data_IF_453527364885
#
_entry.id   IF_453527364885
#
_cell.length_a   1.000
_cell.length_b   1.000
_cell.length_c   1.000
_cell.angle_alpha   90.00
_cell.angle_beta   90.00
_cell.angle_gamma   90.00
#
_symmetry.space_group_name_H-M   'P 1'
#
loop_
_entity.id
_entity.type
_entity.pdbx_description
1 polymer ?
#
# COMPACT_ATOMS: atom_id res chain seq x y z
N UNK A 1 -43.93 -27.59 -6.67
CA UNK A 1 -42.89 -27.52 -6.78
C UNK A 1 -42.27 -28.25 -7.71
N UNK A 2 -41.34 -27.52 -8.96
CA UNK A 2 -40.30 -28.34 -9.87
C UNK A 2 -39.53 -29.08 -9.28
N UNK A 3 -39.54 -30.63 -10.50
CA UNK A 3 -38.71 -31.18 -9.99
C UNK A 3 -37.21 -30.86 -9.87
N UNK A 4 -36.89 -29.64 -10.42
CA UNK A 4 -35.26 -28.73 -9.84
C UNK A 4 -35.50 -28.31 -8.54
N UNK A 5 -36.37 -27.67 -7.97
CA UNK A 5 -36.50 -27.40 -6.68
C UNK A 5 -36.57 -28.45 -5.63
N UNK A 6 -36.92 -29.13 -6.00
CA UNK A 6 -37.15 -30.64 -4.79
C UNK A 6 -35.65 -31.29 -4.59
N UNK A 7 -34.72 -31.39 -6.13
CA UNK A 7 -33.33 -31.98 -6.38
C UNK A 7 -32.85 -30.53 -5.39
N UNK A 8 -32.50 -29.35 -5.45
CA UNK A 8 -31.90 -28.30 -4.84
C UNK A 8 -31.92 -28.06 -2.98
N UNK A 9 -33.27 -28.67 -3.15
CA UNK A 9 -33.81 -28.77 -1.77
C UNK A 9 -32.92 -29.92 -0.85
N UNK A 10 -33.07 -30.76 -1.27
CA UNK A 10 -32.61 -32.17 -0.93
C UNK A 10 -30.93 -32.16 -0.93
N UNK A 11 -30.45 -31.78 -1.88
CA UNK A 11 -29.04 -31.25 -1.88
C UNK A 11 -28.48 -30.64 -0.74
N UNK A 12 -29.15 -28.93 -0.39
CA UNK A 12 -28.99 -28.08 0.74
C UNK A 12 -28.94 -28.92 1.95
N UNK A 13 -30.24 -30.08 1.86
CA UNK A 13 -30.56 -30.70 3.33
C UNK A 13 -29.49 -31.34 3.88
N UNK A 14 -28.91 -32.30 2.95
CA UNK A 14 -27.24 -33.24 3.13
C UNK A 14 -26.42 -32.87 3.49
N UNK A 15 -26.15 -31.17 2.87
CA UNK A 15 -25.09 -30.03 2.89
C UNK A 15 -25.49 -30.09 4.60
N UNK A 16 -26.38 -29.15 4.76
CA UNK A 16 -26.23 -28.82 6.34
C UNK A 16 -26.60 -29.91 7.32
N UNK A 17 -26.84 -31.29 7.14
CA UNK A 17 -26.84 -32.04 8.13
C UNK A 17 -25.67 -32.83 7.83
N UNK A 18 -24.91 -33.14 6.68
CA UNK A 18 -23.11 -32.99 6.88
C UNK A 18 -22.70 -32.80 7.68
N UNK A 19 -22.68 -31.41 7.18
CA UNK A 19 -22.12 -30.07 7.52
C UNK A 19 -22.34 -29.89 9.37
N UNK A 20 -23.63 -30.33 9.56
CA UNK A 20 -23.55 -30.26 11.02
C UNK A 20 -22.82 -31.62 12.41
N UNK A 21 -23.14 -32.48 11.41
CA UNK A 21 -22.78 -33.55 11.96
C UNK A 21 -20.95 -33.47 12.00
N UNK A 22 -20.03 -33.15 10.86
CA UNK A 22 -18.69 -32.80 10.91
C UNK A 22 -18.66 -31.60 11.88
N UNK A 23 -19.22 -30.60 11.86
CA UNK A 23 -18.78 -30.05 13.04
C UNK A 23 -19.29 -30.12 14.52
N UNK A 24 -20.02 -30.94 14.27
CA UNK A 24 -20.47 -31.99 15.77
C UNK A 24 -19.50 -32.90 16.04
N UNK A 25 -19.12 -33.40 15.29
CA UNK A 25 -17.95 -34.30 15.15
C UNK A 25 -16.38 -33.94 16.04
N UNK A 26 -15.92 -32.56 15.27
CA UNK A 26 -14.77 -31.71 15.48
C UNK A 26 -15.05 -31.37 17.29
N UNK A 27 -16.41 -31.02 17.61
CA UNK A 27 -16.48 -30.21 18.29
C UNK A 27 -16.67 -31.25 19.64
N UNK A 28 -17.15 -32.50 19.50
CA UNK A 28 -16.63 -33.55 20.44
C UNK A 28 -15.50 -34.28 20.29
N UNK A 29 -14.63 -33.99 19.26
CA UNK A 29 -13.15 -34.59 19.35
C UNK A 29 -12.67 -33.34 20.11
N UNK A 30 -12.82 -32.20 20.68
CA UNK A 30 -11.79 -30.80 20.92
C UNK A 30 -12.68 -31.00 22.96
N UNK A 31 -13.25 -32.01 23.17
CA UNK A 31 -13.49 -32.45 24.10
C UNK A 31 -15.04 -31.00 24.78
N UNK A 32 -15.70 -30.55 24.07
CA UNK A 32 -17.08 -30.17 23.98
C UNK A 32 -16.29 -28.49 24.49
N UNK A 33 -14.94 -28.09 24.20
CA UNK A 33 -14.30 -26.54 24.71
C UNK A 33 -14.10 -26.00 22.69
N UNK A 34 -14.68 -24.98 22.67
CA UNK A 34 -14.49 -24.24 21.78
C UNK A 34 -12.59 -23.64 21.27
N UNK A 35 -12.12 -23.69 22.38
CA UNK A 35 -10.75 -23.23 22.71
C UNK A 35 -10.26 -24.19 21.91
N UNK A 36 -10.24 -25.34 22.21
CA UNK A 36 -9.35 -26.43 21.44
C UNK A 36 -9.68 -27.17 19.80
N UNK A 37 -10.63 -26.17 19.67
CA UNK A 37 -11.18 -25.96 17.89
C UNK A 37 -9.78 -24.71 17.24
N UNK A 38 -9.44 -24.21 18.55
CA UNK A 38 -8.80 -23.04 17.61
C UNK A 38 -7.33 -23.99 17.01
N UNK A 39 -6.95 -22.98 15.95
CA UNK A 39 -5.56 -23.50 15.06
C UNK A 39 -4.94 -22.54 15.92
N UNK A 40 -4.88 -21.69 16.94
CA UNK A 40 -4.02 -20.94 17.32
C UNK A 40 -3.20 -21.50 18.05
N UNK A 41 -1.93 -21.48 18.49
CA UNK A 41 -1.08 -22.32 19.68
C UNK A 41 -0.97 -21.32 20.62
N UNK A 42 -1.30 -21.80 22.13
CA UNK A 42 -1.41 -20.37 23.02
C UNK A 42 0.20 -20.42 23.52
N UNK A 43 0.58 -20.74 23.94
CA UNK A 43 2.11 -20.83 24.28
C UNK A 43 3.03 -20.14 23.37
N UNK A 44 2.55 -18.73 23.41
CA UNK A 44 3.59 -18.23 22.50
C UNK A 44 5.11 -17.40 23.59
N UNK A 45 6.42 -17.67 22.73
CA UNK A 45 7.31 -17.27 23.78
C UNK A 45 8.24 -16.36 23.07
N UNK A 46 8.18 -15.06 23.56
CA UNK A 46 9.12 -14.24 22.99
C UNK A 46 10.97 -14.47 22.95
N UNK A 47 11.89 -14.53 21.94
CA UNK A 47 13.45 -14.54 22.14
C UNK A 47 13.82 -13.52 21.45
N UNK A 48 15.31 -13.23 22.01
CA UNK A 48 15.62 -11.86 21.61
C UNK A 48 17.03 -12.43 21.05
N UNK A 49 17.43 -12.00 19.97
CA UNK A 49 18.95 -12.07 19.56
C UNK A 49 19.39 -10.89 19.20
N UNK A 50 20.62 -10.77 19.39
CA UNK A 50 21.42 -9.71 19.30
C UNK A 50 22.91 -10.14 18.55
N UNK A 51 23.31 -8.97 17.54
CA UNK A 51 24.15 -9.38 16.80
C UNK A 51 25.09 -8.00 16.81
N UNK A 52 26.11 -7.80 17.60
CA UNK A 52 27.07 -7.01 17.85
C UNK A 52 27.99 -6.51 16.70
N UNK A 53 28.22 -5.40 15.92
CA UNK A 53 28.89 -5.25 14.86
C UNK A 53 30.31 -5.70 15.62
N UNK A 54 31.22 -6.59 14.34
CA UNK A 54 33.01 -7.26 14.08
C UNK A 54 33.22 -6.25 13.34
N UNK A 55 34.63 -5.64 13.96
CA UNK A 55 35.26 -5.06 13.57
C UNK A 55 35.84 -4.85 11.99
N UNK A 56 36.11 -6.06 11.57
CA UNK A 56 36.77 -7.00 10.36
C UNK A 56 35.19 -7.54 9.47
N UNK A 57 34.15 -7.90 9.74
CA UNK A 57 33.31 -7.75 9.41
C UNK A 57 31.76 -7.05 9.78
N UNK A 58 31.50 -5.96 9.46
CA UNK A 58 30.28 -5.21 9.78
C UNK A 58 29.22 -5.47 8.97
N UNK A 59 28.01 -5.35 9.75
CA UNK A 59 26.91 -5.83 8.82
C UNK A 59 26.63 -5.16 7.48
N UNK A 60 26.32 -5.80 6.85
CA UNK A 60 26.22 -4.92 5.29
C UNK A 60 24.67 -5.22 4.63
N UNK A 61 24.05 -6.55 5.46
CA UNK A 61 22.37 -6.82 4.70
C UNK A 61 21.83 -7.59 6.19
N UNK A 62 20.63 -7.22 6.01
CA UNK A 62 19.38 -7.61 7.20
C UNK A 62 18.61 -8.28 6.03
N UNK A 63 18.15 -9.81 5.96
CA UNK A 63 16.91 -10.56 5.45
C UNK A 63 16.21 -10.92 5.89
N UNK A 64 15.19 -10.88 5.96
CA UNK A 64 13.84 -11.12 6.91
C UNK A 64 13.01 -11.39 5.77
N UNK A 65 12.58 -13.13 6.00
CA UNK A 65 11.54 -13.41 5.53
C UNK A 65 10.46 -14.31 6.74
N UNK A 66 9.15 -14.23 6.56
CA UNK A 66 8.64 -14.64 7.58
C UNK A 66 7.20 -15.35 7.12
N UNK A 67 6.35 -16.48 7.43
CA UNK A 67 4.79 -16.79 6.71
C UNK A 67 3.45 -15.59 7.07
N UNK A 68 3.61 -14.79 8.18
CA UNK A 68 2.16 -14.39 8.46
C UNK A 68 2.25 -13.27 9.92
N UNK A 69 3.27 -12.87 10.29
CA UNK A 69 3.36 -11.76 11.42
C UNK A 69 3.69 -10.52 10.92
N UNK A 70 3.50 -9.72 11.82
CA UNK A 70 3.79 -8.33 11.30
C UNK A 70 5.05 -7.92 11.32
N UNK A 71 6.14 -7.71 10.76
CA UNK A 71 6.98 -6.66 10.89
C UNK A 71 7.24 -5.12 11.17
N UNK A 72 8.12 -4.87 12.58
CA UNK A 72 8.37 -3.67 13.23
C UNK A 72 9.69 -3.54 12.47
N UNK A 73 10.41 -2.16 11.93
CA UNK A 73 11.66 -2.16 12.21
C UNK A 73 11.67 -0.59 12.75
N UNK A 74 12.48 -0.82 13.74
CA UNK A 74 12.70 0.57 14.81
C UNK A 74 14.11 0.85 14.87
N UNK A 75 14.81 2.92 15.07
CA UNK A 75 15.89 2.64 15.07
C UNK A 75 16.37 2.08 16.65
N UNK A 76 17.58 2.02 16.92
CA UNK A 76 18.55 2.23 18.27
C UNK A 76 19.45 2.69 18.13
N UNK A 77 19.91 3.71 19.56
CA UNK A 77 20.93 4.21 20.13
C UNK A 77 21.90 2.96 20.07
N UNK A 78 21.90 1.93 20.55
CA UNK A 78 23.03 0.89 20.47
C UNK A 78 23.82 0.65 19.18
N UNK A 79 25.05 0.20 19.11
CA UNK A 79 25.82 -0.65 17.68
C UNK A 79 25.42 -1.75 17.64
N UNK A 80 24.70 -2.64 18.27
CA UNK A 80 23.97 -3.48 17.94
C UNK A 80 22.65 -4.30 17.06
N UNK A 81 22.59 -4.88 16.20
CA UNK A 81 21.23 -5.40 15.73
C UNK A 81 20.42 -6.16 16.48
N UNK A 82 19.38 -5.74 16.67
CA UNK A 82 18.29 -6.69 17.83
C UNK A 82 16.76 -7.52 17.12
N UNK A 83 16.87 -8.82 16.99
CA UNK A 83 16.00 -9.20 16.50
C UNK A 83 14.92 -10.20 17.57
N UNK A 84 14.01 -9.36 17.84
CA UNK A 84 13.24 -10.09 19.03
C UNK A 84 11.42 -10.83 17.94
N UNK A 85 11.66 -12.04 18.21
CA UNK A 85 10.76 -13.09 17.62
C UNK A 85 10.16 -13.53 18.32
N UNK A 86 8.73 -14.15 18.01
CA UNK A 86 7.93 -15.32 19.00
C UNK A 86 7.53 -16.23 18.42
N UNK A 87 7.77 -17.28 19.06
CA UNK A 87 7.90 -18.51 18.48
C UNK A 87 6.61 -19.57 19.83
N UNK A 88 6.31 -20.92 19.02
CA UNK A 88 5.17 -21.29 19.52
C UNK A 88 5.21 -23.05 19.24
N UNK A 89 4.42 -23.61 19.13
CA UNK A 89 4.84 -25.15 18.86
C UNK A 89 4.88 -25.29 17.08
N UNK A 90 4.38 -24.42 16.36
CA UNK A 90 4.10 -24.35 15.12
C UNK A 90 4.59 -23.03 14.30
N UNK A 91 5.13 -22.33 15.13
CA UNK A 91 6.27 -21.56 14.74
C UNK A 91 7.29 -21.49 15.26
N UNK A 92 8.32 -21.36 14.51
CA UNK A 92 9.65 -21.24 14.92
C UNK A 92 10.28 -20.30 13.77
N UNK A 93 11.53 -19.81 14.30
CA UNK A 93 12.39 -19.13 13.85
C UNK A 93 13.98 -19.58 13.82
N UNK A 94 14.38 -19.10 12.84
CA UNK A 94 16.54 -19.28 12.48
C UNK A 94 16.67 -18.06 11.90
N UNK A 95 17.27 -17.39 12.88
CA UNK A 95 17.83 -16.38 13.50
C UNK A 95 19.37 -16.64 13.15
N UNK A 96 20.22 -15.79 12.15
CA UNK A 96 21.51 -16.39 12.22
C UNK A 96 22.58 -14.70 11.32
N UNK A 97 23.83 -14.96 11.76
CA UNK A 97 24.46 -14.24 11.17
C UNK A 97 25.36 -15.01 10.08
N UNK A 98 25.71 -14.57 9.10
CA UNK A 98 26.41 -15.22 8.02
C UNK A 98 27.42 -14.74 7.42
N UNK A 99 28.39 -13.66 7.88
CA UNK A 99 29.21 -13.13 6.97
C UNK A 99 29.12 -11.44 7.01
N UNK A 100 28.08 -11.36 7.53
CA UNK A 100 27.85 -9.90 7.65
C UNK A 100 26.43 -9.42 7.15
N UNK A 101 25.87 -10.65 7.01
CA UNK A 101 24.42 -10.84 6.74
C UNK A 101 23.31 -11.45 7.61
N UNK A 102 22.77 -10.48 8.89
CA UNK A 102 21.62 -11.04 9.35
C UNK A 102 20.67 -11.52 8.69
N UNK A 103 20.13 -12.90 8.80
CA UNK A 103 19.38 -13.91 8.41
C UNK A 103 18.05 -14.22 9.65
N UNK A 104 16.67 -14.02 8.99
CA UNK A 104 15.96 -14.30 10.11
C UNK A 104 14.94 -15.26 8.96
N UNK A 105 14.72 -16.25 9.07
CA UNK A 105 13.75 -17.17 8.61
C UNK A 105 12.27 -17.75 9.56
N UNK A 106 11.36 -16.90 9.79
CA UNK A 106 9.91 -17.42 10.26
C UNK A 106 9.54 -19.18 9.19
N UNK A 107 9.61 -19.78 9.74
CA UNK A 107 8.69 -20.77 9.34
C UNK A 107 7.51 -21.18 10.25
N UNK A 108 6.20 -21.56 9.91
CA UNK A 108 4.98 -22.12 10.09
C UNK A 108 4.65 -23.45 10.21
N UNK A 109 4.48 -24.12 10.73
CA UNK A 109 3.73 -25.48 10.00
C UNK A 109 2.36 -26.11 9.61
N UNK A 110 1.98 -26.23 8.25
CA UNK A 110 -0.06 -25.52 8.08
C UNK A 110 -0.87 -26.43 9.31
N UNK A 111 -1.98 -25.66 9.67
CA UNK A 111 -2.80 -26.10 10.94
C UNK A 111 -3.90 -26.39 9.74
N UNK A 112 -4.71 -27.60 9.96
CA UNK A 112 -5.39 -27.85 9.78
C UNK A 112 -6.89 -28.04 10.68
N UNK A 113 -7.73 -26.89 10.34
CA UNK A 113 -8.83 -26.73 11.48
C UNK A 113 -9.20 -25.24 11.33
N UNK A 114 -10.47 -25.21 12.08
CA UNK A 114 -11.13 -24.00 12.03
C UNK A 114 -10.63 -22.75 12.52
N UNK A 115 -10.02 -22.04 11.68
CA UNK A 115 -9.72 -20.22 12.24
C UNK A 115 -10.81 -19.57 13.33
N UNK A 116 -10.54 -19.72 14.44
CA UNK A 116 -11.59 -19.03 15.48
C UNK A 116 -10.82 -17.67 15.97
N UNK A 117 -11.47 -16.52 15.63
CA UNK A 117 -10.96 -15.52 16.05
C UNK A 117 -10.58 -15.50 17.48
N UNK A 118 -9.07 -16.05 18.03
CA UNK A 118 -8.37 -15.43 18.90
C UNK A 118 -7.99 -14.35 19.26
N UNK A 119 -7.38 -14.32 20.58
CA UNK A 119 -6.46 -13.60 21.02
C UNK A 119 -5.46 -12.15 20.11
N UNK A 120 -5.73 -11.24 20.19
CA UNK A 120 -5.30 -10.12 19.27
C UNK A 120 -3.72 -9.77 20.33
N UNK A 121 -3.00 -10.77 20.88
CA UNK A 121 -1.73 -10.34 20.96
C UNK A 121 -0.70 -9.89 20.24
N UNK A 122 -0.27 -9.02 20.07
CA UNK A 122 0.79 -8.51 18.77
C UNK A 122 1.60 -9.63 19.34
N UNK A 123 2.09 -10.67 18.13
CA UNK A 123 3.30 -11.40 17.85
C UNK A 123 4.30 -11.06 16.86
N UNK A 124 4.50 -9.41 17.23
CA UNK A 124 5.09 -8.84 15.54
C UNK A 124 6.43 -9.59 16.10
N UNK A 125 7.11 -9.46 15.07
CA UNK A 125 8.61 -9.66 14.87
C UNK A 125 9.11 -8.00 14.56
N UNK A 126 10.14 -7.49 15.69
CA UNK A 126 10.46 -6.27 15.93
C UNK A 126 12.26 -6.63 15.76
N UNK A 127 12.83 -5.41 14.61
CA UNK A 127 13.84 -5.36 14.38
C UNK A 127 14.39 -4.05 14.43
N UNK A 128 15.44 -4.31 15.79
CA UNK A 128 16.14 -2.87 16.07
C UNK A 128 17.18 -2.76 15.56
N UNK A 129 17.31 -1.28 14.48
CA UNK A 129 18.60 -1.39 13.72
C UNK A 129 19.42 -0.24 14.18
N UNK A 130 20.44 -0.41 14.28
CA UNK A 130 21.72 0.86 14.82
C UNK A 130 21.57 2.01 14.12
N UNK A 131 20.75 3.28 14.56
CA UNK A 131 21.20 4.95 13.47
C UNK A 131 22.09 4.82 12.54
N UNK A 132 23.84 4.19 13.56
CA UNK A 132 24.76 3.59 12.05
C UNK A 132 24.96 3.28 11.17
N UNK A 133 23.75 1.97 11.01
CA UNK A 133 23.32 1.15 9.98
C UNK A 133 23.39 1.77 8.71
N UNK A 134 23.76 1.29 7.61
CA UNK A 134 24.29 1.76 6.22
C UNK A 134 23.92 0.38 5.19
N UNK A 135 23.78 -0.20 5.63
CA UNK A 135 23.88 -1.64 4.86
C UNK A 135 21.87 -1.79 4.06
N UNK A 136 21.59 -3.04 3.84
CA UNK A 136 20.19 -3.04 3.13
C UNK A 136 19.53 -4.06 3.53
N UNK A 137 18.40 -3.63 3.97
CA UNK A 137 17.35 -4.24 4.47
C UNK A 137 16.01 -4.82 3.25
N UNK A 138 15.88 -6.28 3.09
CA UNK A 138 15.43 -7.30 2.46
C UNK A 138 14.31 -7.87 3.54
N UNK A 139 12.81 -7.78 3.25
CA UNK A 139 11.82 -7.75 3.58
C UNK A 139 10.90 -8.60 2.92
N UNK A 140 10.83 -9.60 2.72
CA UNK A 140 9.36 -10.60 2.02
C UNK A 140 8.67 -11.50 3.13
N UNK A 141 7.20 -11.11 3.12
CA UNK A 141 6.08 -11.63 3.55
C UNK A 141 5.46 -12.25 2.89
N UNK A 142 4.45 -13.66 3.37
CA UNK A 142 3.54 -14.02 2.71
C UNK A 142 2.45 -13.25 3.31
N UNK A 143 2.68 -12.73 4.76
CA UNK A 143 1.39 -12.19 5.02
C UNK A 143 1.86 -10.99 5.98
N UNK A 144 0.69 -10.28 7.10
CA UNK A 144 1.56 -9.28 7.79
C UNK A 144 2.29 -8.09 7.11
N UNK A 145 1.98 -7.08 8.22
CA UNK A 145 2.14 -5.85 8.00
C UNK A 145 3.67 -5.13 8.02
N UNK A 146 4.16 -4.64 7.06
CA UNK A 146 5.55 -4.36 7.55
C UNK A 146 5.66 -2.51 7.49
N UNK A 147 5.87 -2.12 8.83
CA UNK A 147 6.33 -0.69 9.47
C UNK A 147 7.89 -0.84 10.04
N UNK A 148 8.56 -0.08 8.75
CA UNK A 148 9.55 0.91 9.42
C UNK A 148 9.91 2.40 9.18
N UNK A 149 10.04 2.75 9.95
CA UNK A 149 10.48 4.40 10.88
C UNK A 149 11.98 4.71 11.43
N UNK A 150 11.72 5.99 10.95
CA UNK A 150 13.24 7.30 11.84
C UNK A 150 14.33 6.12 11.34
N UNK A 151 14.82 5.50 10.18
CA UNK A 151 15.76 5.54 9.46
C UNK A 151 16.35 6.02 8.84
N UNK A 152 17.47 6.22 8.76
CA UNK A 152 18.61 7.37 8.07
C UNK A 152 19.90 6.49 7.48
N UNK A 153 19.76 7.05 6.24
CA UNK A 153 21.50 6.37 5.49
C UNK A 153 21.44 4.99 4.92
N UNK A 154 20.24 4.21 4.73
CA UNK A 154 20.34 2.78 4.28
C UNK A 154 20.68 2.80 2.63
N UNK A 155 21.54 1.81 2.34
CA UNK A 155 21.36 1.90 0.95
C UNK A 155 20.62 1.68 0.21
N UNK A 156 19.41 0.21 0.74
CA UNK A 156 18.46 -0.22 -0.20
C UNK A 156 17.56 -0.60 0.78
N UNK A 157 15.89 -0.56 0.96
CA UNK A 157 15.15 -0.68 1.47
C UNK A 157 14.40 -1.60 0.32
N UNK A 158 13.93 -3.52 0.36
CA UNK A 158 12.96 -3.77 -0.10
C UNK A 158 11.91 -4.52 0.81
N UNK A 159 10.64 -3.81 0.64
CA UNK A 159 9.76 -4.55 1.73
C UNK A 159 8.62 -5.41 0.82
N UNK A 160 7.92 -6.44 0.65
CA UNK A 160 7.21 -7.33 -0.57
C UNK A 160 6.11 -7.94 0.86
N UNK A 161 4.81 -7.86 0.85
CA UNK A 161 3.97 -8.72 1.08
C UNK A 161 3.14 -9.12 0.37
N UNK A 162 2.66 -10.33 0.15
CA UNK A 162 1.46 -10.30 -0.60
C UNK A 162 0.19 -10.34 0.38
N UNK A 163 -0.33 -10.75 1.56
CA UNK A 163 -1.12 -9.67 2.44
C UNK A 163 -1.07 -8.93 3.32
N UNK A 164 -1.05 -7.52 3.27
CA UNK A 164 -0.43 -6.73 3.91
C UNK A 164 -0.39 -5.65 3.51
N UNK A 165 -0.06 -4.52 4.99
CA UNK A 165 0.32 -3.20 4.21
C UNK A 165 1.60 -2.74 4.66
N UNK A 166 2.08 -2.30 3.66
CA UNK A 166 3.69 -1.58 3.78
C UNK A 166 3.87 -0.31 4.26
N UNK A 167 4.41 0.19 5.47
CA UNK A 167 4.14 1.46 5.90
C UNK A 167 5.60 2.02 6.30
N UNK A 168 6.57 3.27 5.07
CA UNK A 168 7.66 3.71 5.54
C UNK A 168 7.47 4.92 5.71
N UNK A 169 7.96 5.37 6.98
CA UNK A 169 8.15 6.74 7.46
C UNK A 169 9.58 7.44 8.00
N UNK A 170 9.64 8.71 7.73
CA UNK A 170 10.72 9.15 8.46
C UNK A 170 12.06 8.10 7.83
N UNK A 171 12.86 8.15 6.49
CA UNK A 171 13.30 7.13 5.63
C UNK A 171 14.57 8.04 4.88
N UNK A 172 15.95 7.38 5.14
CA UNK A 172 16.26 7.67 4.26
C UNK A 172 17.08 6.79 3.60
N UNK A 173 17.43 6.76 2.69
CA UNK A 173 18.14 5.38 1.70
C UNK A 173 18.12 5.48 0.43
N UNK A 174 19.44 4.90 -0.56
CA UNK A 174 19.45 5.08 -2.13
C UNK A 174 18.15 4.80 -2.69
N UNK A 175 17.91 3.19 -2.49
CA UNK A 175 17.14 2.74 -3.22
C UNK A 175 15.96 1.95 -2.58
N UNK A 176 14.82 2.16 -2.49
CA UNK A 176 13.40 1.87 -2.43
C UNK A 176 12.45 0.78 -3.04
N UNK A 177 11.84 0.08 -2.59
CA UNK A 177 10.97 -0.78 -3.59
C UNK A 177 10.37 -1.36 -2.68
N UNK A 178 9.23 -1.03 -3.10
CA UNK A 178 7.46 -1.48 -2.31
C UNK A 178 6.90 -2.36 -3.22
N UNK A 179 6.21 -3.37 -2.62
CA UNK A 179 5.33 -4.95 -3.29
C UNK A 179 4.16 -5.49 -2.73
N UNK A 180 3.29 -5.24 -2.67
CA UNK A 180 2.16 -5.54 -1.61
C UNK A 180 1.78 -5.90 -2.45
N UNK A 181 1.19 -7.52 -2.67
CA UNK A 181 -0.38 -8.22 -3.73
C UNK A 181 -1.56 -7.88 -3.56
N UNK A 182 -1.81 -7.44 -1.92
CA UNK A 182 -3.25 -7.32 -1.27
C UNK A 182 -3.10 -6.42 -0.40
N UNK A 183 -2.97 -5.09 -0.29
CA UNK A 183 -2.35 -4.34 0.69
C UNK A 183 -2.11 -2.51 0.12
N UNK A 184 -2.05 -1.65 0.90
CA UNK A 184 -1.85 -0.30 1.38
C UNK A 184 -0.29 -0.48 1.13
N UNK A 185 0.07 0.53 0.32
CA UNK A 185 1.69 0.76 0.23
C UNK A 185 1.91 2.40 1.25
N UNK A 186 2.07 3.06 1.91
CA UNK A 186 2.44 3.96 2.40
C UNK A 186 3.43 4.41 2.61
N UNK A 187 4.06 6.14 2.21
CA UNK A 187 5.26 6.16 2.09
C UNK A 187 5.40 7.85 2.84
N UNK A 188 6.09 8.35 3.39
CA UNK A 188 6.00 9.54 4.28
C UNK A 188 7.49 9.83 4.87
N UNK A 189 7.26 11.29 4.41
CA UNK A 189 8.69 11.65 4.95
C UNK A 189 9.81 10.70 4.25
N UNK A 190 9.84 10.78 3.12
CA UNK A 190 11.42 9.78 2.75
C UNK A 190 12.30 10.75 1.76
N UNK A 191 13.29 10.50 1.81
CA UNK A 191 14.46 10.62 0.47
C UNK A 191 15.08 9.90 0.35
N UNK A 192 15.38 9.65 -0.98
CA UNK A 192 16.03 8.53 -1.77
C UNK A 192 16.33 8.99 -3.06
N UNK A 193 17.44 7.91 -3.58
CA UNK A 193 17.34 8.34 -5.27
C UNK A 193 16.09 7.85 -6.02
N UNK A 194 16.00 6.66 -5.77
CA UNK A 194 14.47 6.01 -6.95
C UNK A 194 14.04 5.30 -5.64
N UNK A 195 12.22 5.40 -5.87
CA UNK A 195 11.26 5.21 -5.36
C UNK A 195 10.31 4.32 -6.49
N UNK A 196 10.42 3.18 -5.80
CA UNK A 196 8.76 2.56 -6.82
C UNK A 196 8.17 1.45 -5.57
N UNK A 197 6.73 1.29 -6.16
CA UNK A 197 5.83 1.25 -5.49
C UNK A 197 5.13 0.59 -5.86
N UNK A 198 4.47 -0.71 -6.20
CA UNK A 198 3.98 -1.61 -6.47
C UNK A 198 2.32 -1.91 -5.76
N UNK A 199 1.42 -2.21 -6.24
CA UNK A 199 0.34 -2.97 -5.84
C UNK A 199 -0.66 -3.30 -6.24
N UNK A 200 -1.13 -4.54 -6.23
CA UNK A 200 -2.51 -5.55 -7.25
C UNK A 200 -3.77 -5.25 -7.00
N UNK A 201 -4.01 -4.81 -5.73
CA UNK A 201 -5.14 -4.48 -5.07
C UNK A 201 -4.50 -4.14 -3.71
N UNK A 202 -5.11 -2.37 -4.19
CA UNK A 202 -4.91 -1.65 -2.78
C UNK A 202 -4.93 0.09 -2.83
N UNK A 203 -4.26 0.62 -2.42
CA UNK A 203 -4.07 2.19 -2.46
C UNK A 203 -2.23 2.54 -2.48
N UNK A 204 -1.94 3.40 -2.99
CA UNK A 204 -0.87 3.84 -2.94
C UNK A 204 -0.96 5.10 -2.56
N UNK A 205 -0.25 5.66 -1.92
CA UNK A 205 -0.17 6.87 -0.97
C UNK A 205 1.30 7.40 -0.58
N UNK A 206 1.36 8.58 -1.02
CA UNK A 206 3.13 9.37 -0.89
C UNK A 206 2.64 10.46 0.01
N UNK A 207 2.95 10.83 1.01
CA UNK A 207 3.49 12.48 1.56
C UNK A 207 4.39 12.85 1.79
N UNK A 208 5.61 14.11 1.64
CA UNK A 208 6.46 14.66 1.01
C UNK A 208 7.52 13.61 1.34
N UNK A 209 7.18 13.31 -0.61
CA UNK A 209 8.58 12.44 -1.01
C UNK A 209 9.85 12.63 -1.57
N UNK A 210 10.71 13.10 -0.78
CA UNK A 210 11.81 13.14 -2.07
C UNK A 210 12.61 12.50 -2.85
N UNK A 211 12.59 12.52 -3.78
CA UNK A 211 13.72 11.58 -4.69
C UNK A 211 14.53 12.20 -5.68
N UNK A 212 15.82 12.04 -6.03
CA UNK A 212 16.35 12.78 -6.75
C UNK A 212 16.55 12.16 -8.52
N UNK A 213 16.27 11.07 -8.51
CA UNK A 213 16.38 10.49 -9.86
C UNK A 213 14.91 9.88 -10.11
N UNK A 214 14.24 8.96 -9.79
CA UNK A 214 12.76 8.67 -10.11
C UNK A 214 11.52 8.17 -9.09
N UNK A 215 10.63 8.47 -9.45
CA UNK A 215 9.25 7.77 -8.25
C UNK A 215 8.70 7.10 -9.19
N UNK A 216 8.50 5.83 -9.10
CA UNK A 216 7.49 4.59 -9.54
C UNK A 216 6.40 4.38 -8.99
N UNK A 217 5.18 4.72 -9.46
CA UNK A 217 3.83 4.21 -8.76
C UNK A 217 3.27 2.69 -9.61
N UNK A 218 2.95 1.77 -9.47
CA UNK A 218 2.17 0.72 -10.13
C UNK A 218 0.78 0.55 -9.85
N UNK A 219 -0.27 0.46 -9.90
CA UNK A 219 -1.52 -0.35 -8.87
C UNK A 219 -2.27 -0.74 -10.59
N UNK A 220 -2.73 -2.22 -10.02
CA UNK A 220 -3.44 -2.41 -10.78
C UNK A 220 -5.07 -1.97 -10.57
N UNK A 221 -5.82 -2.33 -9.54
CA UNK A 221 -6.79 -2.09 -8.61
C UNK A 221 -6.62 -0.96 -7.27
N UNK A 222 -6.94 0.11 -7.47
CA UNK A 222 -7.21 0.68 -6.11
C UNK A 222 -6.77 2.36 -6.65
N UNK A 223 -6.81 3.59 -5.54
CA UNK A 223 -6.06 4.51 -6.00
C UNK A 223 -4.43 5.14 -5.76
N UNK A 224 -4.10 6.43 -6.61
CA UNK A 224 -3.05 6.42 -6.34
C UNK A 224 -3.41 8.26 -5.39
N UNK A 225 -2.61 7.95 -4.75
CA UNK A 225 -2.47 9.72 -3.81
C UNK A 225 -1.17 9.87 -3.58
N UNK A 226 -0.43 11.04 -3.99
CA UNK A 226 0.21 11.84 -4.05
C UNK A 226 0.21 12.93 -3.53
N UNK A 227 1.10 14.04 -2.36
CA UNK A 227 1.27 14.85 -1.95
C UNK A 227 2.80 15.33 -1.75
N UNK A 228 2.68 16.59 -2.18
CA UNK A 228 4.41 17.23 -2.09
C UNK A 228 5.49 16.19 -2.35
N UNK A 229 5.64 15.37 -3.51
CA UNK A 229 6.34 14.55 -4.19
C UNK A 229 7.25 15.48 -5.27
N UNK A 230 8.29 15.41 -4.46
CA UNK A 230 9.46 16.03 -5.83
C UNK A 230 10.74 15.01 -6.31
N UNK A 231 10.50 15.03 -7.26
CA UNK A 231 11.62 14.14 -8.53
C UNK A 231 12.22 14.84 -9.64
N UNK A 232 13.27 14.10 -10.13
CA UNK A 232 13.66 14.80 -11.66
C UNK A 232 12.33 13.39 -12.52
N UNK A 233 11.91 12.45 -12.32
CA UNK A 233 10.83 11.65 -13.22
C UNK A 233 9.94 10.99 -12.20
N UNK A 234 8.41 11.54 -12.22
CA UNK A 234 7.54 10.54 -11.94
C UNK A 234 6.71 10.01 -12.80
N UNK A 235 6.82 8.36 -12.68
CA UNK A 235 5.93 7.44 -13.25
C UNK A 235 5.03 6.83 -13.05
N UNK A 236 3.58 7.18 -13.04
CA UNK A 236 2.25 6.85 -12.49
C UNK A 236 1.37 6.48 -13.25
N UNK A 237 1.41 4.55 -12.64
CA UNK A 237 0.30 3.71 -13.84
C UNK A 237 -0.89 3.64 -13.05
N UNK A 238 -1.82 3.19 -13.51
CA UNK A 238 -3.18 2.86 -13.16
C UNK A 238 -3.46 1.93 -13.87
N UNK A 239 -4.76 0.30 -13.45
CA UNK A 239 -5.38 -0.04 -14.27
C UNK A 239 -6.76 0.52 -14.17
N UNK A 240 -7.15 0.70 -13.01
CA UNK A 240 -8.62 1.31 -12.24
C UNK A 240 -8.52 1.92 -10.67
N UNK A 241 -8.67 3.43 -11.30
CA UNK A 241 -9.12 3.77 -10.00
C UNK A 241 -9.04 5.08 -10.31
N UNK A 242 -7.99 6.21 -9.42
CA UNK A 242 -8.30 7.54 -9.46
C UNK A 242 -6.51 7.47 -9.05
N UNK A 243 -6.02 8.41 -10.17
CA UNK A 243 -4.64 9.45 -9.77
C UNK A 243 -4.72 10.14 -8.91
N UNK A 244 -4.53 10.94 -8.03
CA UNK A 244 -4.47 12.26 -7.33
C UNK A 244 -3.54 12.93 -6.64
N UNK A 245 -2.67 13.87 -7.54
CA UNK A 245 -1.15 14.20 -7.06
C UNK A 245 -1.93 15.52 -6.66
N UNK A 246 -0.80 16.04 -5.81
CA UNK A 246 -0.99 17.68 -5.13
C UNK A 246 0.57 18.03 -4.87
N UNK A 247 0.63 18.98 -5.44
CA UNK A 247 1.84 19.73 -5.24
C UNK A 247 3.53 18.52 -5.62
N UNK A 248 3.06 18.65 -6.91
CA UNK A 248 4.17 17.85 -7.57
C UNK A 248 5.44 18.22 -7.94
N UNK A 249 6.15 18.40 -7.94
CA UNK A 249 7.12 19.36 -8.74
C UNK A 249 8.49 17.71 -9.17
N UNK A 250 8.25 17.78 -10.65
CA UNK A 250 8.96 17.31 -11.33
C UNK A 250 9.88 17.89 -12.80
N UNK A 251 10.46 17.32 -13.05
CA UNK A 251 11.28 17.44 -14.59
C UNK A 251 10.42 16.81 -15.05
N UNK A 252 9.91 15.27 -15.15
CA UNK A 252 8.84 14.82 -16.33
C UNK A 252 8.21 13.96 -15.62
N UNK A 253 6.61 14.24 -15.49
CA UNK A 253 5.78 13.61 -15.32
C UNK A 253 5.34 13.02 -16.03
N UNK A 254 4.21 11.68 -15.67
CA UNK A 254 3.35 10.40 -16.21
C UNK A 254 2.99 9.97 -15.57
N UNK A 255 1.76 10.21 -16.51
CA UNK A 255 0.19 9.66 -15.71
C UNK A 255 -0.56 8.96 -16.56
N UNK A 256 -0.54 7.76 -16.20
CA UNK A 256 -1.28 6.83 -17.23
C UNK A 256 -2.02 6.40 -16.17
N UNK A 257 -3.75 5.88 -16.63
CA UNK A 257 -4.70 5.59 -16.20
C UNK A 257 -5.59 4.80 -17.67
N UNK A 258 -5.78 3.60 -17.48
CA UNK A 258 -6.89 2.41 -17.84
C UNK A 258 -8.50 3.15 -17.71
N UNK A 259 -8.50 3.05 -16.61
CA UNK A 259 -9.81 3.72 -15.96
C UNK A 259 -9.72 3.91 -14.56
N UNK A 260 -10.07 5.72 -14.76
CA UNK A 260 -10.37 6.14 -13.71
C UNK A 260 -10.10 7.76 -14.33
N UNK A 261 -10.21 8.60 -13.30
CA UNK A 261 -9.70 10.30 -13.52
C UNK A 261 -7.93 10.44 -12.95
N UNK A 262 -7.61 11.36 -13.59
CA UNK A 262 -6.20 11.69 -13.49
C UNK A 262 -6.35 13.44 -13.06
N UNK A 263 -6.19 13.53 -11.80
CA UNK A 263 -5.89 15.02 -11.00
C UNK A 263 -5.11 15.59 -10.50
N UNK A 264 -4.44 16.52 -11.26
CA UNK A 264 -2.81 16.50 -11.04
C UNK A 264 -2.77 17.95 -10.75
N UNK A 265 -2.09 18.49 -9.51
CA UNK A 265 -1.38 20.01 -9.36
C UNK A 265 -0.02 19.96 -9.30
N UNK A 266 0.87 21.10 -9.62
CA UNK A 266 1.84 21.20 -9.92
C UNK A 266 2.47 22.23 -9.19
N UNK A 267 3.86 22.12 -8.56
CA UNK A 267 4.59 23.41 -8.23
C UNK A 267 5.03 24.22 -9.75
N UNK A 268 4.67 25.97 -9.41
CA UNK A 268 5.85 26.30 -10.46
C UNK A 268 4.43 26.49 -11.51
N UNK A 269 4.88 27.39 -12.36
CA UNK A 269 3.71 28.15 -13.50
C UNK A 269 3.59 26.70 -14.71
N UNK A 270 2.29 26.86 -15.52
CA UNK A 270 1.76 26.21 -16.42
C UNK A 270 3.05 26.37 -18.01
N UNK A 271 3.48 27.66 -17.80
CA UNK A 271 4.31 28.13 -18.96
C UNK A 271 5.79 27.27 -18.61
N UNK A 272 6.61 27.21 -17.50
CA UNK A 272 7.51 26.17 -17.78
C UNK A 272 7.51 24.68 -17.95
N UNK A 273 5.98 23.99 -18.46
CA UNK A 273 6.42 22.78 -18.49
C UNK A 273 5.39 22.90 -20.13
N UNK A 274 5.65 21.95 -21.11
CA UNK A 274 5.19 21.13 -22.11
C UNK A 274 4.37 20.14 -21.49
N UNK A 275 3.00 20.38 -22.04
CA UNK A 275 1.91 19.80 -21.40
C UNK A 275 1.03 18.83 -22.48
N UNK A 276 0.99 17.13 -22.66
CA UNK A 276 0.29 16.76 -23.12
C UNK A 276 -0.67 15.70 -22.19
N UNK A 277 -2.19 16.40 -22.33
CA UNK A 277 -3.16 16.16 -22.01
C UNK A 277 -4.50 15.43 -22.41
N UNK A 278 -4.61 14.06 -22.81
CA UNK A 278 -5.96 13.30 -23.16
C UNK A 278 -6.34 12.38 -22.72
N UNK A 279 -7.83 12.13 -23.19
CA UNK A 279 -9.12 11.24 -22.59
C UNK A 279 -9.04 10.73 -23.98
N UNK A 280 -9.77 9.84 -24.08
CA UNK A 280 -10.60 8.67 -25.19
C UNK A 280 -11.86 9.20 -24.64
N UNK A 281 -12.27 8.86 -23.33
CA UNK A 281 -13.66 8.88 -22.92
C UNK A 281 -13.77 9.75 -21.55
N UNK A 282 -14.48 11.19 -21.74
CA UNK A 282 -14.04 11.51 -20.32
C UNK A 282 -13.53 13.18 -21.13
N UNK A 283 -13.76 14.48 -20.12
CA UNK A 283 -13.26 16.08 -20.18
C UNK A 283 -11.89 16.07 -19.79
N UNK A 284 -11.24 17.27 -20.48
CA UNK A 284 -9.99 17.42 -20.72
C UNK A 284 -9.42 18.64 -20.01
N UNK A 285 -9.39 19.23 -18.91
CA UNK A 285 -8.80 20.29 -18.02
C UNK A 285 -7.22 20.92 -17.77
N UNK A 286 -6.98 21.50 -18.62
CA UNK A 286 -5.52 21.61 -18.99
C UNK A 286 -5.11 23.01 -19.43
N UNK A 287 -4.21 23.76 -18.65
CA UNK A 287 -3.81 24.66 -19.62
C UNK A 287 -2.22 24.09 -20.61
N UNK A 288 -2.51 25.48 -21.68
CA UNK A 288 -2.06 24.96 -22.65
C UNK A 288 -0.03 24.79 -22.35
N UNK A 289 0.38 24.97 -21.56
CA UNK A 289 1.82 24.75 -21.28
C UNK A 289 2.41 26.05 -22.18
N UNK A 290 4.30 25.38 -22.46
CA UNK A 290 5.06 25.86 -23.39
C UNK A 290 5.68 24.76 -24.02
N UNK A 291 5.73 24.62 -25.57
CA UNK A 291 5.91 23.57 -26.47
C UNK A 291 7.56 23.84 -26.34
N UNK A 292 7.98 24.75 -25.69
CA UNK A 292 9.66 25.30 -25.80
C UNK A 292 10.41 25.04 -24.09
N UNK A 293 9.40 24.76 -23.43
CA UNK A 293 9.33 24.56 -22.37
C UNK A 293 10.56 23.03 -21.97
N UNK A 294 11.38 22.94 -20.63
CA UNK A 294 12.12 21.81 -20.21
C UNK A 294 11.96 20.96 -19.41
N UNK A 295 10.76 21.16 -18.66
CA UNK A 295 9.88 20.10 -17.73
C UNK A 295 8.56 19.72 -18.44
N UNK A 296 8.46 18.34 -18.76
CA UNK A 296 7.27 17.52 -19.25
C UNK A 296 6.30 17.23 -18.48
N UNK A 297 5.04 17.14 -18.74
CA UNK A 297 3.75 16.42 -17.95
C UNK A 297 2.83 15.51 -19.26
N UNK A 298 3.06 14.63 -19.19
CA UNK A 298 1.94 13.55 -19.49
C UNK A 298 1.21 12.96 -19.09
N UNK A 299 -0.20 13.37 -19.18
CA UNK A 299 -1.40 12.66 -18.38
C UNK A 299 -2.47 11.98 -19.52
N UNK A 300 -2.76 10.69 -19.77
CA UNK A 300 -3.56 9.95 -20.39
C UNK A 300 -4.27 8.87 -19.05
N UNK A 301 -5.81 9.20 -20.00
CA UNK A 301 -6.57 8.03 -19.87
C UNK A 301 -7.65 7.80 -20.76
N UNK A 302 -8.44 6.02 -20.40
CA UNK A 302 -9.17 5.58 -21.57
C UNK A 302 -10.27 6.03 -21.13
N UNK A 303 -10.79 5.94 -19.91
CA UNK A 303 -12.34 6.71 -19.32
C UNK A 303 -11.68 7.21 -18.21
N UNK A 304 -12.47 8.39 -18.30
CA UNK A 304 -12.09 8.92 -16.89
C UNK A 304 -11.65 10.49 -17.58
N UNK A 305 -11.43 11.69 -16.76
CA UNK A 305 -11.22 13.30 -16.88
C UNK A 305 -9.90 12.96 -16.81
N UNK A 306 -9.37 13.96 -17.50
CA UNK A 306 -7.93 14.43 -16.73
C UNK A 306 -8.05 16.05 -16.39
N UNK A 307 -7.53 16.32 -15.47
CA UNK A 307 -7.27 17.33 -14.83
C UNK A 307 -6.02 18.31 -14.55
N UNK A 308 -5.63 19.19 -15.17
CA UNK A 308 -4.02 19.69 -14.53
C UNK A 308 -4.40 21.11 -14.37
N UNK A 309 -3.39 21.35 -12.94
CA UNK A 309 -3.27 22.56 -12.74
C UNK A 309 -2.14 22.78 -11.94
N UNK A 310 -1.51 24.59 -11.90
CA UNK A 310 -0.32 24.80 -11.60
C UNK A 310 -0.80 26.12 -10.60
N UNK A 311 0.71 25.77 -9.33
CA UNK A 311 0.00 27.00 -8.63
C UNK A 311 0.18 28.42 -9.10
N UNK A 312 0.91 28.85 -10.29
CA UNK A 312 1.62 29.90 -10.61
C UNK A 312 0.70 29.85 -12.33
N UNK A 313 -0.03 29.44 -12.56
CA UNK A 313 -0.85 29.72 -14.02
C UNK A 313 -2.24 30.44 -14.03
N UNK A 314 -2.04 30.73 -15.24
CA UNK A 314 -3.28 31.59 -15.58
C UNK A 314 -4.58 30.80 -15.78
N UNK A 315 -5.98 31.24 -16.23
CA UNK A 315 -7.14 30.65 -16.60
C UNK A 315 -6.61 29.15 -17.14
N UNK A 316 -7.47 28.23 -17.09
CA UNK A 316 -7.12 26.93 -17.62
C UNK A 316 -8.29 27.03 -19.19
N UNK A 317 -7.85 26.60 -20.20
CA UNK A 317 -8.41 26.31 -21.31
C UNK A 317 -9.26 25.14 -21.20
N UNK A 318 -10.77 25.18 -21.05
CA UNK A 318 -11.02 23.68 -21.10
C UNK A 318 -11.59 23.44 -22.73
N UNK A 319 -10.65 22.45 -23.07
CA UNK A 319 -10.87 21.98 -24.90
C UNK A 319 -12.19 20.90 -24.57
N UNK A 320 -13.13 21.65 -24.73
CA UNK A 320 -14.53 20.56 -24.85
C UNK A 320 -14.62 20.60 -26.27
N UNK A 321 -14.81 19.09 -26.70
CA UNK A 321 -15.36 18.41 -28.10
C UNK A 321 -16.26 18.09 -27.40
N UNK A 322 -17.23 18.74 -27.34
CA UNK A 322 -19.04 19.33 -27.56
C UNK A 322 -19.51 19.58 -28.22
N UNK A 323 -20.01 18.87 -29.37
CA UNK A 323 -21.23 19.06 -30.02
C UNK A 323 -21.94 19.79 -29.03
N UNK A 324 -22.53 21.53 -29.98
CA UNK A 324 -23.64 22.17 -29.59
C UNK A 324 -24.99 21.13 -29.50
N UNK A 325 -25.64 20.84 -28.49
CA UNK A 325 -27.04 21.11 -28.24
C UNK A 325 -27.41 22.16 -27.22
N UNK A 326 -28.04 23.46 -27.90
CA UNK A 326 -28.80 24.63 -26.96
C UNK A 326 -30.35 23.76 -26.83
N UNK A 327 -29.95 23.82 -25.55
CA UNK A 327 -31.48 23.49 -24.57
C UNK A 327 -31.63 24.70 -23.20
N UNK A 328 -31.97 25.32 -22.71
CA UNK A 328 -32.28 25.95 -21.89
C UNK A 328 -32.06 25.79 -20.88
N UNK A 329 -31.67 26.42 -19.75
CA UNK A 329 -31.67 25.85 -18.39
C UNK A 329 -32.72 25.62 -17.85
N UNK A 330 -32.92 24.41 -16.94
CA UNK A 330 -34.53 24.48 -16.11
C UNK A 330 -34.27 25.43 -15.13
N UNK A 331 -35.09 26.31 -14.80
CA UNK A 331 -34.78 27.21 -13.50
C UNK A 331 -35.25 26.21 -11.81
N UNK A 332 -34.33 26.34 -11.06
CA UNK A 332 -34.40 25.23 -9.84
C UNK A 332 -35.74 25.69 -9.07
N UNK A 333 -36.05 24.64 -8.42
CA UNK A 333 -37.52 24.61 -8.18
C UNK A 333 -37.08 25.46 -6.67
N UNK A 334 -37.99 26.04 -5.95
CA UNK A 334 -38.18 27.46 -4.86
C UNK A 334 -38.40 26.07 -3.73
N UNK A 335 -37.52 26.34 -2.64
CA UNK A 335 -37.99 25.25 -1.75
C UNK A 335 -39.20 25.76 -1.12
N UNK A 336 -39.70 24.63 -0.13
CA UNK A 336 -40.78 24.78 0.24
C UNK A 336 -40.78 25.42 1.77
N UNK A 337 -41.83 26.59 1.86
CA UNK A 337 -41.79 27.15 3.27
C UNK A 337 -41.83 26.34 4.66
N UNK A 338 -41.32 26.73 5.36
CA UNK A 338 -41.67 25.84 7.00
C UNK A 338 -42.74 26.36 7.10
N UNK A 339 -43.37 25.04 8.12
CA UNK A 339 -44.43 25.03 8.14
C UNK A 339 -44.62 26.25 9.97
N UNK A 340 -45.44 27.05 10.28
CA UNK A 340 -45.71 28.05 11.18
C UNK A 340 -45.99 27.22 12.17
N UNK A 341 -44.85 27.39 13.69
CA UNK A 341 -45.11 26.83 15.10
C UNK A 341 -46.78 27.28 15.35
N UNK A 342 -47.64 26.06 16.45
CA UNK A 342 -49.02 26.36 16.72
C UNK A 342 -48.36 27.54 17.90
N UNK A 343 -49.51 28.49 17.62
CA UNK A 343 -49.83 29.76 19.31
C UNK A 343 -50.09 28.69 19.79
N UNK A 344 -49.99 28.87 21.03
CA UNK A 344 -49.95 28.46 22.80
C UNK A 344 -51.53 30.07 22.64
#
# INVERSE_FOLDING_TARGET
MSSGKKTLLVIATILVIGGGAISFGAFAAAGFNFENLSTESRNWTSSTKTFAPEAESPHTAIVLRDMGEDVRIEPTDGDAIEVTYWTNERKSFDVGDNGGTVTVEGSREPAIGIMMIGSFEDHSTVLKVPRSYTGTLDIDLMGGNVDAADLDRLGSVTAKTASGNISLSRLAADDIVTNAASGNVQVQRVQCAYLSATTRSGNIEFSDVEATEIVKLDTTSGGQLLRGVSTATLDARMGSGDILAAGVAATDAKFDAASGSVNASFSGSDGEYAIEASSVSGDVHSPAGSATASRHVSARTMSGDVTLTFSGGGASVSNGNGARSDSGAPTAPEAPEAPEAPKL
#
